data_IF_975116232402
#
_entry.id   IF_975116232402
#
_cell.length_a   1.000
_cell.length_b   1.000
_cell.length_c   1.000
_cell.angle_alpha   90.00
_cell.angle_beta   90.00
_cell.angle_gamma   90.00
#
_symmetry.space_group_name_H-M   'P 1'
#
loop_
_entity.id
_entity.type
_entity.pdbx_description
1 polymer ?
#
# COMPACT_ATOMS: atom_id res chain seq x y z
N UNK A 1 -7.28 -16.97 -7.75
CA UNK A 1 -7.28 -15.87 -9.11
C UNK A 1 -7.17 -15.73 -10.15
N UNK A 2 -7.33 -14.51 -10.92
CA UNK A 2 -6.48 -15.26 -12.59
C UNK A 2 -5.24 -14.75 -12.64
N UNK A 3 -4.63 -14.91 -14.18
CA UNK A 3 -3.56 -15.10 -14.18
C UNK A 3 -2.25 -13.94 -14.16
N UNK A 4 -2.98 -12.75 -14.35
CA UNK A 4 -3.03 -10.95 -14.56
C UNK A 4 -2.50 -10.25 -13.44
N UNK A 5 -2.80 -10.71 -12.08
CA UNK A 5 -2.63 -10.91 -10.68
C UNK A 5 -1.09 -11.30 -10.23
N UNK A 6 -0.89 -12.08 -10.86
CA UNK A 6 0.63 -12.83 -10.71
C UNK A 6 1.77 -12.19 -10.26
N UNK A 7 2.36 -11.48 -9.35
CA UNK A 7 3.16 -10.79 -9.06
C UNK A 7 4.59 -10.91 -8.38
N UNK A 8 5.82 -10.88 -8.35
CA UNK A 8 7.10 -10.43 -8.13
C UNK A 8 8.00 -9.62 -7.72
N UNK A 9 8.39 -9.43 -6.99
CA UNK A 9 9.20 -7.94 -7.12
C UNK A 9 10.38 -8.22 -6.49
N UNK A 10 11.20 -7.96 -6.89
CA UNK A 10 12.92 -8.49 -6.54
C UNK A 10 13.81 -7.43 -6.16
N UNK A 11 14.18 -6.77 -5.01
CA UNK A 11 14.83 -5.46 -4.27
C UNK A 11 15.14 -5.41 -3.62
N UNK A 12 16.02 -4.42 -3.19
CA UNK A 12 16.15 -3.75 -1.76
C UNK A 12 15.50 -2.24 -1.13
N UNK A 13 14.49 -3.13 -0.28
CA UNK A 13 13.35 -2.15 0.02
C UNK A 13 13.58 -2.20 1.49
N UNK A 14 13.35 -0.74 2.21
CA UNK A 14 12.90 -1.03 3.88
C UNK A 14 11.19 -1.06 3.76
N UNK A 15 10.91 -1.31 5.02
CA UNK A 15 9.24 -1.38 5.14
C UNK A 15 8.95 -0.73 6.16
N UNK A 16 7.65 -0.46 6.71
CA UNK A 16 6.59 0.15 7.84
C UNK A 16 5.80 -1.04 8.08
N UNK A 17 5.12 -1.66 8.46
CA UNK A 17 4.13 -2.54 9.16
C UNK A 17 3.33 -1.84 9.88
N UNK A 18 1.97 -2.72 10.42
CA UNK A 18 0.73 -2.73 11.19
C UNK A 18 -0.04 -4.20 10.67
N UNK A 19 -0.84 -4.16 12.04
CA UNK A 19 -1.83 -5.36 11.47
C UNK A 19 -2.93 -4.81 12.06
N UNK A 20 -3.63 -5.33 11.00
CA UNK A 20 -5.16 -5.04 11.10
C UNK A 20 -6.11 -5.83 12.52
N UNK A 21 -7.18 -5.36 13.39
CA UNK A 21 -7.94 -5.70 14.56
C UNK A 21 -7.83 -7.43 13.75
N UNK A 22 -8.23 -8.09 12.96
CA UNK A 22 -8.45 -8.97 12.45
C UNK A 22 -7.26 -10.47 12.01
N UNK A 23 -6.24 -9.50 12.21
CA UNK A 23 -5.17 -10.30 12.60
C UNK A 23 -4.00 -9.92 11.26
N UNK A 24 -4.73 -9.17 9.92
CA UNK A 24 -4.01 -9.12 8.42
C UNK A 24 -3.08 -8.11 8.88
N UNK A 25 -1.47 -8.17 8.35
CA UNK A 25 -0.13 -8.00 8.39
C UNK A 25 -0.32 -7.03 7.23
N UNK A 26 -0.37 -5.77 7.52
CA UNK A 26 -0.13 -4.94 5.97
C UNK A 26 1.33 -3.92 6.01
N UNK A 27 2.07 -4.19 5.07
CA UNK A 27 3.05 -3.42 4.86
C UNK A 27 3.21 -2.72 3.48
N UNK A 28 3.87 -1.55 4.08
CA UNK A 28 4.39 -0.49 3.02
C UNK A 28 5.68 -0.58 3.07
N UNK A 29 6.41 -1.18 1.71
CA UNK A 29 7.70 -1.06 0.94
C UNK A 29 8.08 0.24 0.44
N UNK A 30 9.11 0.45 0.20
CA UNK A 30 9.81 1.76 -0.01
C UNK A 30 11.32 1.50 -0.43
N UNK A 31 11.85 2.35 -1.16
CA UNK A 31 13.14 2.72 -1.46
C UNK A 31 13.90 2.59 -0.13
N UNK A 32 15.32 2.05 0.11
CA UNK A 32 15.88 2.27 1.78
C UNK A 32 16.02 3.59 1.72
N UNK A 33 16.01 3.72 3.22
CA UNK A 33 15.60 5.45 3.75
C UNK A 33 14.41 6.36 3.42
N UNK A 34 13.49 6.28 2.69
CA UNK A 34 12.38 6.61 2.71
C UNK A 34 11.00 6.25 3.17
N UNK A 35 11.28 4.83 4.30
CA UNK A 35 10.25 4.44 4.78
C UNK A 35 9.29 4.94 5.72
N UNK A 36 9.63 6.23 6.47
CA UNK A 36 8.75 7.48 6.86
C UNK A 36 7.64 8.27 5.84
N UNK A 37 8.02 8.03 4.44
CA UNK A 37 7.00 8.60 3.27
C UNK A 37 5.46 7.64 3.47
N UNK A 38 6.15 6.18 4.08
CA UNK A 38 5.41 5.13 3.76
C UNK A 38 4.37 5.48 4.61
N UNK A 39 4.32 5.83 5.87
CA UNK A 39 3.57 6.06 7.06
C UNK A 39 1.80 6.44 6.96
N UNK A 40 1.51 7.14 6.13
CA UNK A 40 0.09 7.77 5.65
C UNK A 40 -0.20 6.69 4.99
N UNK A 41 0.19 5.47 3.95
CA UNK A 41 -0.37 4.86 3.17
C UNK A 41 -0.92 3.64 4.02
N UNK A 42 0.12 3.06 5.04
CA UNK A 42 0.20 2.20 6.03
C UNK A 42 -1.51 2.66 6.83
N UNK A 43 -1.40 4.07 7.38
CA UNK A 43 -2.53 4.50 8.22
C UNK A 43 -4.10 4.23 6.89
N UNK A 44 -3.84 4.72 5.71
CA UNK A 44 -4.94 4.72 5.05
C UNK A 44 -5.24 2.90 5.11
N UNK A 45 -4.79 2.41 3.96
CA UNK A 45 -4.48 0.77 4.03
C UNK A 45 -5.26 -0.03 5.44
N UNK A 46 -4.63 0.31 6.64
CA UNK A 46 -5.16 -0.23 7.84
C UNK A 46 -6.76 0.37 8.15
N UNK A 47 -7.06 1.74 7.80
CA UNK A 47 -8.77 1.75 7.85
C UNK A 47 -9.40 1.34 6.59
N UNK A 48 -9.09 1.34 5.48
CA UNK A 48 -9.72 0.70 4.38
C UNK A 48 -9.72 -0.58 4.31
N UNK A 49 -9.15 -1.21 4.80
CA UNK A 49 -9.02 -2.85 4.84
C UNK A 49 -10.20 -3.29 6.04
N UNK A 50 -10.16 -2.53 7.19
CA UNK A 50 -11.03 -2.91 7.99
C UNK A 50 -12.99 -1.78 7.22
N UNK A 51 -12.73 -0.92 6.95
CA UNK A 51 -14.22 -0.05 6.20
C UNK A 51 -14.16 -1.59 4.95
N UNK A 52 -14.00 -1.73 4.31
CA UNK A 52 -14.01 -2.63 2.99
C UNK A 52 -15.01 -3.94 3.76
N UNK A 53 -13.99 -4.51 4.75
CA UNK A 53 -14.64 -5.85 5.61
C UNK A 53 -16.25 -5.36 5.85
N UNK A 54 -15.89 -4.34 6.59
CA UNK A 54 -17.22 -4.11 7.53
C UNK A 54 -18.59 -3.56 6.10
N UNK A 55 -18.26 -3.03 5.20
CA UNK A 55 -19.10 -2.62 4.15
C UNK A 55 -19.46 -3.97 3.20
N UNK A 56 -18.70 -4.41 2.76
CA UNK A 56 -18.95 -5.93 1.94
C UNK A 56 -19.45 -7.44 2.51
N UNK A 57 -19.58 -7.46 3.97
CA UNK A 57 -19.16 -8.09 4.81
C UNK A 57 -18.54 -9.43 4.64
N UNK A 58 -17.41 -9.13 3.68
CA UNK A 58 -16.49 -10.36 3.15
C UNK A 58 -15.19 -9.69 3.86
N UNK A 59 -14.48 -10.98 4.82
CA UNK A 59 -13.25 -10.68 5.47
C UNK A 59 -12.29 -11.05 4.46
N UNK A 60 -10.88 -9.99 4.56
CA UNK A 60 -9.65 -9.28 3.56
C UNK A 60 -9.31 -11.46 3.66
N UNK A 61 -9.09 -12.16 2.55
CA UNK A 61 -8.72 -13.74 2.73
C UNK A 61 -7.53 -13.92 2.34
N UNK A 62 -6.32 -13.11 2.53
CA UNK A 62 -5.26 -13.43 2.41
C UNK A 62 -4.58 -12.83 4.02
N UNK A 63 -3.11 -13.67 4.62
CA UNK A 63 -2.84 -13.47 5.65
C UNK A 63 -2.56 -11.68 5.42
N UNK A 64 -2.04 -11.51 4.56
CA UNK A 64 -0.69 -10.36 4.10
C UNK A 64 -1.57 -9.15 3.23
N UNK A 65 -1.66 -8.25 3.04
CA UNK A 65 -1.47 -7.03 1.79
C UNK A 65 0.14 -6.45 2.25
N UNK A 66 0.60 -6.47 1.02
CA UNK A 66 1.70 -5.83 0.77
C UNK A 66 1.44 -5.04 -0.19
N UNK A 67 2.09 -3.79 -0.24
CA UNK A 67 2.11 -2.38 -0.85
C UNK A 67 3.78 -1.48 -0.94
N UNK A 68 3.87 -2.00 -2.65
CA UNK A 68 6.05 -1.54 -2.61
C UNK A 68 5.52 -0.30 -3.70
N UNK A 69 5.83 0.70 -3.48
CA UNK A 69 6.19 2.14 -4.41
C UNK A 69 7.46 1.91 -5.27
N UNK A 70 7.57 1.41 -6.48
CA UNK A 70 8.09 1.79 -7.32
C UNK A 70 8.35 2.76 -7.93
N UNK A 71 10.05 3.11 -8.59
CA UNK A 71 10.41 4.36 -8.79
C UNK A 71 9.20 4.58 -10.24
N UNK A 72 10.33 3.44 -11.47
CA UNK A 72 9.44 3.97 -12.54
C UNK A 72 8.20 2.45 -12.89
N UNK A 73 6.89 3.18 -12.61
CA UNK A 73 6.02 2.87 -12.67
C UNK A 73 4.97 3.63 -13.62
N UNK A 74 4.95 2.33 -15.14
CA UNK A 74 3.94 3.12 -16.08
C UNK A 74 1.87 3.42 -15.63
N UNK A 75 2.08 2.64 -15.23
CA UNK A 75 0.70 3.05 -14.09
C UNK A 75 0.22 3.79 -12.63
N UNK A 76 -0.43 4.49 -12.36
CA UNK A 76 -0.52 4.69 -10.36
C UNK A 76 -0.42 3.62 -9.94
N UNK A 77 -0.98 2.60 -10.42
CA UNK A 77 -1.05 1.39 -9.28
C UNK A 77 -1.20 -0.16 -9.89
N UNK A 78 -1.13 -1.05 -9.39
CA UNK A 78 -1.94 -2.32 -10.13
C UNK A 78 -2.38 -3.30 -8.64
N UNK A 79 -3.72 -3.65 -8.81
CA UNK A 79 -3.97 -4.66 -7.61
C UNK A 79 -3.86 -6.11 -7.49
N UNK A 80 -2.39 -6.51 -8.13
CA UNK A 80 -2.10 -7.19 -8.02
C UNK A 80 -2.09 -8.33 -6.43
N UNK A 81 -3.10 -9.28 -6.55
CA UNK A 81 -3.58 -10.03 -4.99
C UNK A 81 -2.35 -10.21 -4.15
N UNK A 82 -2.74 -9.69 -2.62
CA UNK A 82 -1.76 -9.38 -1.86
C UNK A 82 -0.25 -8.71 -2.14
N UNK A 83 -0.15 -8.29 -3.31
CA UNK A 83 1.39 -7.86 -2.92
C UNK A 83 0.86 -6.10 -4.57
N UNK A 84 0.19 -4.99 -3.81
CA UNK A 84 0.15 -3.87 -4.83
C UNK A 84 0.93 -3.13 -5.08
N UNK A 85 1.30 -3.23 -6.61
CA UNK A 85 2.29 -2.07 -7.09
C UNK A 85 1.55 -1.14 -7.00
N UNK A 86 2.52 0.40 -6.72
CA UNK A 86 2.39 1.79 -6.77
C UNK A 86 3.57 2.68 -7.63
N UNK A 87 2.98 3.45 -8.25
CA UNK A 87 4.03 4.56 -8.88
C UNK A 87 4.56 5.27 -7.34
N UNK A 88 5.88 5.84 -6.87
CA UNK A 88 6.04 6.46 -5.94
C UNK A 88 5.30 7.87 -5.56
N UNK A 89 4.81 8.11 -6.42
CA UNK A 89 4.74 9.88 -6.20
C UNK A 89 2.79 8.96 -6.03
N UNK A 90 2.15 7.67 -5.82
CA UNK A 90 0.71 7.23 -5.87
C UNK A 90 0.91 7.14 -4.33
N UNK A 91 1.94 6.36 -3.97
CA UNK A 91 1.50 5.57 -2.31
C UNK A 91 2.92 6.29 -1.32
N UNK A 92 3.70 7.12 -1.50
CA UNK A 92 4.54 7.68 -0.74
C UNK A 92 4.29 9.13 -0.20
N UNK A 93 3.97 9.81 0.88
CA UNK A 93 3.81 11.29 1.47
C UNK A 93 4.85 11.74 2.11
N UNK A 94 4.97 12.64 2.04
CA UNK A 94 5.98 14.07 2.68
C UNK A 94 5.31 14.99 3.47
N UNK A 95 5.23 15.50 4.90
CA UNK A 95 4.48 15.99 5.03
C UNK A 95 5.17 17.59 4.40
N UNK A 96 6.31 17.78 4.14
CA UNK A 96 7.16 18.74 4.11
C UNK A 96 7.20 19.62 2.59
N UNK A 97 6.94 18.27 2.38
CA UNK A 97 7.57 18.79 0.12
C UNK A 97 6.31 18.37 -0.46
N UNK A 98 5.26 17.50 0.36
CA UNK A 98 4.07 17.25 -0.63
C UNK A 98 2.65 18.30 -0.26
N UNK A 99 1.84 18.80 -1.20
CA UNK A 99 1.02 19.53 -1.33
C UNK A 99 -0.14 19.14 -0.90
N UNK A 100 -1.31 19.95 -0.54
CA UNK A 100 -2.60 19.88 0.48
C UNK A 100 -3.26 18.81 -0.65
N UNK A 101 -3.11 19.15 -1.85
CA UNK A 101 -3.30 18.20 -3.54
C UNK A 101 -3.01 16.64 -3.12
N UNK A 102 -1.38 16.54 -2.69
CA UNK A 102 -1.23 15.41 -3.15
C UNK A 102 -1.58 14.46 -2.12
N UNK A 103 -2.10 15.17 -1.22
CA UNK A 103 -2.93 14.29 0.34
C UNK A 103 -4.01 14.27 0.15
N UNK A 104 -4.75 14.97 -0.35
CA UNK A 104 -6.03 14.46 -0.74
C UNK A 104 -6.08 13.57 -1.97
N UNK A 105 -5.62 13.31 -3.02
CA UNK A 105 -5.12 12.21 -4.22
C UNK A 105 -5.02 11.55 -3.67
N UNK A 106 -4.14 10.98 -2.56
CA UNK A 106 -4.56 9.87 -1.84
C UNK A 106 -5.21 9.21 -0.78
N UNK A 107 -5.70 9.79 -0.49
CA UNK A 107 -7.10 9.57 0.39
C UNK A 107 -8.03 8.80 -0.80
N UNK A 108 -8.20 7.42 -0.57
CA UNK A 108 -8.46 6.78 -1.22
C UNK A 108 -10.63 7.14 -0.94
#
# INVERSE_FOLDING_TARGET
>A
MSTYLVAIVIGHFDYIQGITPDGIQVRVYTQVGKTDQGRFALDVALKSLNLYKDYFAVPYPLPKLDMVAIPDFASGAMENYGLVTYRETALLYDEKLSSASNKQNRKI
#
